data_IF_112410721632
#
_entry.id   IF_112410721632
#
_cell.length_a   1.000
_cell.length_b   1.000
_cell.length_c   1.000
_cell.angle_alpha   90.00
_cell.angle_beta   90.00
_cell.angle_gamma   90.00
#
_symmetry.space_group_name_H-M   'P 1'
#
loop_
_entity.id
_entity.type
_entity.pdbx_description
1 polymer ?
#
# COMPACT_ATOMS: atom_id res chain seq x y z
N UNK A 1 0.44 -25.28 -16.02
CA UNK A 1 1.69 -24.16 -15.47
C UNK A 1 1.02 -23.08 -15.33
N UNK A 2 1.34 -22.31 -13.77
CA UNK A 2 0.71 -21.43 -13.57
C UNK A 2 1.31 -20.15 -14.07
N UNK A 3 0.57 -19.38 -14.19
CA UNK A 3 1.62 -17.67 -13.84
C UNK A 3 1.66 -17.07 -13.27
N UNK A 4 2.89 -16.23 -13.34
CA UNK A 4 3.48 -15.46 -12.55
C UNK A 4 3.37 -14.01 -12.52
N UNK A 5 2.45 -13.15 -12.13
CA UNK A 5 2.03 -11.75 -12.21
C UNK A 5 2.77 -10.96 -11.68
N UNK A 6 3.44 -9.46 -12.33
CA UNK A 6 3.43 -8.29 -11.41
C UNK A 6 2.82 -7.46 -11.85
N UNK A 7 2.05 -6.38 -10.94
CA UNK A 7 1.38 -5.57 -11.36
C UNK A 7 1.48 -4.10 -10.76
N UNK A 8 2.04 -3.12 -11.69
CA UNK A 8 2.76 -1.88 -10.88
C UNK A 8 1.60 -0.88 -11.36
N UNK A 9 1.52 0.03 -9.91
CA UNK A 9 0.76 1.30 -10.18
C UNK A 9 0.85 1.88 -8.28
N UNK A 10 -0.45 2.43 -8.55
CA UNK A 10 -1.08 2.73 -7.01
C UNK A 10 -1.90 2.89 -6.87
N UNK A 11 -2.88 3.40 -5.70
CA UNK A 11 -4.31 4.12 -5.50
C UNK A 11 -5.05 2.83 -5.40
N UNK A 12 -6.22 3.54 -5.47
CA UNK A 12 -7.82 2.34 -6.10
C UNK A 12 -7.24 1.17 -7.25
N UNK A 13 -7.07 2.17 -8.16
CA UNK A 13 -6.68 1.54 -9.62
C UNK A 13 -6.36 0.00 -8.74
N UNK A 14 -5.06 0.18 -8.73
CA UNK A 14 -4.42 -1.18 -8.31
C UNK A 14 -4.97 -2.05 -7.30
N UNK A 15 -5.71 -1.43 -6.11
CA UNK A 15 -6.22 -2.25 -5.49
C UNK A 15 -7.29 -2.90 -5.65
N UNK A 16 -7.98 -2.44 -6.48
CA UNK A 16 -9.43 -3.06 -7.36
C UNK A 16 -8.74 -4.33 -8.79
N UNK A 17 -7.88 -3.99 -8.91
CA UNK A 17 -6.95 -5.07 -10.00
C UNK A 17 -6.76 -6.11 -9.17
N UNK A 18 -6.49 -5.95 -8.34
CA UNK A 18 -5.39 -6.81 -7.49
C UNK A 18 -6.74 -7.60 -6.86
N UNK A 19 -7.53 -7.04 -5.96
CA UNK A 19 -9.08 -7.55 -5.45
C UNK A 19 -9.47 -8.83 -6.48
N UNK A 20 -9.94 -8.28 -7.91
CA UNK A 20 -10.32 -8.73 -9.04
C UNK A 20 -9.67 -10.07 -8.95
N UNK A 21 -8.18 -10.05 -9.66
CA UNK A 21 -6.92 -10.87 -9.19
C UNK A 21 -7.32 -12.14 -8.37
N UNK A 22 -7.17 -11.86 -6.94
CA UNK A 22 -7.79 -12.63 -5.80
C UNK A 22 -8.97 -13.37 -5.91
N UNK A 23 -10.36 -12.51 -5.99
CA UNK A 23 -11.25 -13.03 -5.76
C UNK A 23 -11.31 -13.97 -7.10
N UNK A 24 -11.04 -13.94 -8.86
CA UNK A 24 -10.63 -14.84 -9.88
C UNK A 24 -10.30 -16.35 -9.29
N UNK A 25 -8.82 -16.16 -8.79
CA UNK A 25 -8.12 -17.09 -7.90
C UNK A 25 -8.75 -17.82 -7.25
N UNK A 26 -9.08 -17.80 -6.42
CA UNK A 26 -10.22 -18.15 -5.43
C UNK A 26 -11.80 -18.86 -5.94
N UNK A 27 -12.17 -18.48 -6.95
CA UNK A 27 -13.40 -18.99 -7.67
C UNK A 27 -12.91 -20.62 -7.80
N UNK A 28 -14.01 -21.27 -7.67
CA UNK A 28 -13.55 -22.97 -8.14
C UNK A 28 -13.25 -23.03 -9.53
N UNK A 29 -13.70 -22.28 -10.67
CA UNK A 29 -13.16 -22.30 -12.31
C UNK A 29 -11.59 -22.24 -11.95
N UNK A 30 -11.22 -21.31 -10.88
CA UNK A 30 -9.56 -20.83 -10.80
C UNK A 30 -8.88 -21.95 -10.29
N UNK A 31 -9.82 -23.15 -10.04
CA UNK A 31 -8.41 -24.81 -9.51
C UNK A 31 -7.93 -24.98 -10.47
N UNK A 32 -7.86 -24.97 -11.70
CA UNK A 32 -6.67 -25.33 -12.78
C UNK A 32 -5.46 -24.26 -12.46
N UNK A 33 -5.35 -23.60 -11.47
CA UNK A 33 -3.93 -22.51 -10.73
C UNK A 33 -3.42 -22.23 -11.85
N UNK A 34 -4.69 -21.29 -12.78
CA UNK A 34 -4.01 -20.65 -13.92
C UNK A 34 -2.99 -19.30 -12.71
N UNK A 35 -3.42 -18.85 -12.22
CA UNK A 35 -2.29 -17.78 -11.67
C UNK A 35 -2.01 -18.41 -10.30
N UNK A 36 -0.39 -17.71 -10.13
CA UNK A 36 0.22 -18.00 -8.78
C UNK A 36 0.17 -16.75 -8.06
N UNK A 37 -0.89 -16.74 -7.10
CA UNK A 37 -0.96 -15.64 -6.26
C UNK A 37 -0.13 -15.59 -5.05
N UNK A 38 0.49 -16.40 -4.65
CA UNK A 38 1.87 -16.72 -4.22
C UNK A 38 2.81 -15.85 -4.38
N UNK A 39 3.21 -16.21 -5.68
CA UNK A 39 3.82 -15.60 -6.83
C UNK A 39 3.88 -14.47 -7.06
N UNK A 40 2.97 -13.73 -7.04
CA UNK A 40 2.05 -12.17 -7.38
C UNK A 40 3.01 -11.47 -6.97
N UNK A 41 3.35 -10.07 -7.39
CA UNK A 41 4.23 -8.83 -7.14
C UNK A 41 3.53 -8.03 -7.19
N UNK A 42 3.10 -7.21 -6.74
CA UNK A 42 2.54 -5.63 -6.23
C UNK A 42 3.36 -5.01 -5.80
N UNK A 43 4.07 -4.00 -7.57
CA UNK A 43 5.05 -3.01 -7.11
C UNK A 43 4.25 -1.93 -7.08
N UNK A 44 4.58 -0.89 -5.74
CA UNK A 44 3.46 0.03 -5.53
C UNK A 44 3.82 1.61 -5.17
N UNK A 45 3.64 2.22 -5.52
CA UNK A 45 4.43 3.97 -5.48
C UNK A 45 4.36 4.52 -3.92
N UNK A 46 5.20 5.16 -3.67
CA UNK A 46 5.41 5.78 -2.14
C UNK A 46 5.11 7.21 -2.31
N UNK A 47 5.04 7.87 -3.02
CA UNK A 47 5.06 9.30 -3.30
C UNK A 47 3.67 10.32 -2.90
N UNK A 48 2.97 9.48 -2.25
CA UNK A 48 1.78 10.05 -1.63
C UNK A 48 2.38 11.18 -0.67
N UNK A 49 1.89 12.45 -0.72
CA UNK A 49 2.33 13.54 0.42
C UNK A 49 1.09 13.61 0.84
N UNK A 50 -0.23 13.45 0.70
CA UNK A 50 -1.83 13.76 1.39
C UNK A 50 -2.25 13.50 2.37
N UNK A 51 -2.82 14.25 3.25
CA UNK A 51 -3.44 13.41 4.18
C UNK A 51 -2.48 13.44 5.47
N UNK A 52 -3.46 12.12 6.04
CA UNK A 52 -2.66 11.31 7.57
C UNK A 52 -1.63 10.58 7.31
N UNK A 53 -0.87 10.57 5.86
CA UNK A 53 0.38 9.73 5.54
C UNK A 53 0.81 10.59 5.53
N UNK A 54 0.85 12.11 4.71
CA UNK A 54 2.24 13.21 4.96
C UNK A 54 2.41 13.88 6.41
N UNK A 55 1.68 13.53 6.86
CA UNK A 55 1.69 14.31 8.54
C UNK A 55 2.74 12.91 9.47
N UNK A 56 2.31 11.85 8.90
CA UNK A 56 3.89 10.36 9.69
C UNK A 56 4.91 10.60 9.00
N UNK A 57 4.65 10.90 7.75
CA UNK A 57 6.06 11.00 7.36
C UNK A 57 6.93 12.19 7.21
N UNK A 58 6.19 13.24 7.28
CA UNK A 58 6.94 14.74 7.94
C UNK A 58 7.27 14.33 9.56
N UNK A 59 6.74 13.52 10.11
CA UNK A 59 7.13 13.15 12.19
C UNK A 59 8.00 12.34 12.02
N UNK A 60 8.14 11.17 11.12
CA UNK A 60 8.67 9.96 11.41
C UNK A 60 10.19 9.99 10.32
N UNK A 61 10.29 11.17 9.36
CA UNK A 61 10.80 10.41 8.60
C UNK A 61 10.93 8.86 7.48
N UNK A 62 9.83 8.83 7.22
CA UNK A 62 9.31 7.12 6.54
C UNK A 62 8.92 7.76 5.31
N UNK A 63 8.61 6.46 4.65
CA UNK A 63 7.92 6.11 3.49
C UNK A 63 6.54 6.09 3.66
N UNK A 64 5.60 7.14 2.84
CA UNK A 64 4.24 6.97 2.88
C UNK A 64 3.49 5.53 2.82
N UNK A 65 2.63 5.75 3.81
CA UNK A 65 2.01 4.03 4.31
C UNK A 65 1.16 3.95 3.59
N UNK A 66 0.21 4.84 2.91
CA UNK A 66 -1.09 4.58 2.94
C UNK A 66 -1.48 3.49 1.81
N UNK A 67 -0.93 4.11 0.35
CA UNK A 67 -1.25 3.12 -0.52
C UNK A 67 -0.27 1.33 -0.12
N UNK A 68 1.15 1.18 0.74
CA UNK A 68 0.71 -0.10 1.02
C UNK A 68 -0.14 -0.66 1.80
N UNK A 69 -0.61 0.53 2.79
CA UNK A 69 -1.68 -0.31 3.58
C UNK A 69 -2.70 -1.10 2.71
N UNK A 70 -3.00 -0.12 1.65
CA UNK A 70 -4.67 -0.46 1.34
C UNK A 70 -4.20 -1.83 0.53
N UNK A 71 -2.98 -1.94 -0.15
CA UNK A 71 -2.91 -3.19 -0.47
C UNK A 71 -2.72 -4.58 0.29
N UNK A 72 -2.33 -4.11 1.75
CA UNK A 72 -1.97 -5.02 2.78
C UNK A 72 -3.30 -5.47 2.83
N UNK A 73 -4.54 -4.69 2.96
CA UNK A 73 -5.71 -4.66 3.03
C UNK A 73 -6.56 -5.75 2.01
N UNK A 74 -6.08 -5.17 1.06
CA UNK A 74 -6.45 -5.72 -0.48
C UNK A 74 -6.40 -7.02 -0.59
N UNK A 75 -4.88 -7.81 -0.10
CA UNK A 75 -4.69 -8.73 -0.82
C UNK A 75 -4.42 -10.06 0.87
N UNK A 76 -4.84 -9.31 2.05
CA UNK A 76 -5.31 -10.03 2.94
C UNK A 76 -6.65 -11.13 3.09
N UNK A 77 -6.21 -12.17 3.61
CA UNK A 77 -7.04 -13.18 4.27
C UNK A 77 -7.40 -13.31 5.48
N UNK A 78 -6.98 -12.25 6.58
CA UNK A 78 -8.01 -11.79 7.58
C UNK A 78 -8.24 -11.08 7.71
N UNK A 79 -9.72 -10.83 7.22
CA UNK A 79 -11.00 -9.90 7.32
C UNK A 79 -11.04 -8.94 8.05
N UNK A 80 -11.14 -9.25 9.03
CA UNK A 80 -11.52 -8.90 10.61
C UNK A 80 -10.02 -8.00 11.08
N UNK A 81 -9.04 -8.26 11.08
CA UNK A 81 -7.87 -7.74 11.06
C UNK A 81 -7.34 -6.76 10.12
N UNK A 82 -7.97 -6.98 8.71
CA UNK A 82 -7.77 -6.50 7.84
C UNK A 82 -8.31 -4.89 7.88
N UNK A 83 -9.97 -5.02 8.20
CA UNK A 83 -11.03 -4.20 8.64
C UNK A 83 -10.49 -2.89 9.76
N UNK A 84 -9.80 -3.82 10.53
CA UNK A 84 -9.34 -2.97 11.58
C UNK A 84 -8.37 -2.35 10.85
N UNK A 85 -7.15 -2.95 10.08
CA UNK A 85 -6.24 -1.61 9.24
C UNK A 85 -6.65 -0.58 8.58
N UNK A 86 -7.54 -0.98 8.05
CA UNK A 86 -8.30 0.67 6.88
C UNK A 86 -9.12 1.58 8.00
N UNK A 87 -9.55 1.11 9.39
CA UNK A 87 -10.27 1.52 10.13
C UNK A 87 -9.32 2.98 10.45
N UNK A 88 -10.49 4.28 10.05
CA UNK A 88 -9.84 5.96 10.23
C UNK A 88 -10.50 6.17 11.16
N UNK A 89 -9.93 6.81 12.22
CA UNK A 89 -10.35 7.56 13.59
C UNK A 89 -11.23 9.10 13.31
N UNK A 90 -12.28 9.04 13.53
CA UNK A 90 -13.40 10.32 12.85
C UNK A 90 -13.13 11.07 13.93
N UNK A 91 -12.30 11.46 14.88
CA UNK A 91 -11.91 12.42 16.23
C UNK A 91 -11.04 14.18 15.22
N UNK A 92 -11.33 14.90 15.91
CA UNK A 92 -10.57 16.09 15.65
C UNK A 92 -9.61 16.73 16.49
N UNK A 93 -9.18 15.10 17.14
CA UNK A 93 -8.20 14.77 18.35
C UNK A 93 -6.42 14.43 17.35
N UNK A 94 -5.76 14.44 18.19
CA UNK A 94 -4.32 14.39 17.20
C UNK A 94 -4.45 12.71 16.69
N UNK A 95 -4.99 11.97 17.02
CA UNK A 95 -5.67 10.74 16.31
C UNK A 95 -6.48 11.27 14.89
N UNK A 96 -6.94 12.29 14.95
CA UNK A 96 -8.44 12.71 14.10
C UNK A 96 -7.66 12.71 12.77
N UNK A 97 -8.13 11.33 11.47
CA UNK A 97 -7.82 11.20 10.29
C UNK A 97 -6.77 10.25 9.98
N UNK A 98 -6.17 9.50 10.95
CA UNK A 98 -5.02 8.54 11.16
C UNK A 98 -5.76 8.00 10.55
N UNK A 99 -5.34 6.46 9.71
CA UNK A 99 -5.90 5.05 9.81
C UNK A 99 -5.21 4.42 10.68
N UNK A 100 -5.87 3.21 11.55
CA UNK A 100 -4.89 2.64 12.36
C UNK A 100 -3.88 1.75 11.74
N UNK A 101 -4.24 0.90 10.29
CA UNK A 101 -2.94 0.83 9.58
C UNK A 101 -1.70 1.33 9.16
N UNK A 102 -2.10 2.51 9.20
CA UNK A 102 -0.65 3.85 9.18
C UNK A 102 0.10 3.68 10.38
N UNK A 103 -0.45 3.99 11.31
CA UNK A 103 0.42 3.86 12.39
C UNK A 103 0.84 2.84 12.97
N UNK A 104 0.07 1.29 12.38
CA UNK A 104 1.09 0.17 12.80
C UNK A 104 2.11 0.45 11.88
N UNK A 105 1.82 0.27 10.90
CA UNK A 105 2.92 0.37 9.94
C UNK A 105 4.25 1.24 9.79
N UNK A 106 4.06 2.66 10.65
CA UNK A 106 5.28 3.87 11.41
C UNK A 106 5.57 2.82 12.18
N UNK A 107 5.34 2.25 13.49
CA UNK A 107 5.63 1.35 14.20
C UNK A 107 6.33 0.46 13.92
N UNK A 108 5.73 -0.79 12.88
CA UNK A 108 6.80 -1.32 12.70
C UNK A 108 7.61 -1.27 11.97
N UNK A 109 7.98 -0.09 11.26
CA UNK A 109 8.84 0.14 10.48
C UNK A 109 10.01 0.88 11.94
N UNK A 110 9.43 1.65 12.69
CA UNK A 110 10.52 1.88 13.72
C UNK A 110 11.60 0.81 14.41
N UNK A 111 10.39 -0.69 14.53
CA UNK A 111 10.70 -1.73 15.16
C UNK A 111 11.55 -2.71 14.77
N UNK A 112 11.49 -2.69 12.83
CA UNK A 112 12.37 -3.45 12.35
C UNK A 112 13.48 -2.64 11.65
N UNK A 113 13.18 -1.57 11.74
CA UNK A 113 14.58 -0.40 11.90
C UNK A 113 14.69 -0.15 10.20
N UNK A 114 13.58 -0.78 9.00
CA UNK A 114 13.17 -0.64 7.87
C UNK A 114 11.87 -0.73 7.44
N UNK A 115 11.68 -0.28 6.24
CA UNK A 115 9.48 -0.27 5.88
C UNK A 115 9.68 -1.66 4.77
N UNK A 116 10.74 -2.17 4.05
CA UNK A 116 10.47 -3.65 3.75
C UNK A 116 10.16 -4.58 4.39
N UNK A 117 10.76 -4.53 5.49
CA UNK A 117 10.29 -5.79 6.70
C UNK A 117 9.34 -5.40 7.24
N UNK A 118 8.93 -3.65 7.82
CA UNK A 118 7.76 -3.26 8.26
C UNK A 118 6.61 -4.29 7.49
N UNK A 119 7.26 -4.29 6.12
CA UNK A 119 5.90 -4.30 4.91
C UNK A 119 5.56 -6.23 5.03
N UNK A 120 6.82 -7.27 5.19
CA UNK A 120 6.78 -8.27 5.61
C UNK A 120 5.95 -8.75 6.91
N UNK A 121 6.18 -7.75 7.98
CA UNK A 121 5.68 -8.20 8.94
C UNK A 121 4.41 -8.16 9.29
N UNK A 122 3.54 -6.85 8.43
CA UNK A 122 2.68 -6.22 8.46
C UNK A 122 1.63 -7.46 7.29
N UNK A 123 2.26 -8.23 6.27
CA UNK A 123 1.87 -8.89 5.22
C UNK A 123 1.51 -10.30 6.23
N UNK A 124 2.55 -10.93 7.32
CA UNK A 124 2.27 -11.88 8.11
C UNK A 124 0.96 -11.97 8.90
N UNK A 125 0.82 -10.83 9.86
CA UNK A 125 -0.66 -10.34 10.35
C UNK A 125 -1.58 -10.37 9.89
N UNK A 126 -1.50 -10.07 8.52
CA UNK A 126 -2.99 -9.86 7.69
C UNK A 126 -3.07 -11.19 6.51
N UNK A 127 -2.20 -12.09 6.83
CA UNK A 127 -1.97 -13.53 5.86
C UNK A 127 -2.41 -12.90 4.57
N UNK A 128 -1.56 -12.11 3.91
CA UNK A 128 -1.25 -11.38 2.93
C UNK A 128 -0.66 -12.76 1.82
N UNK A 129 -1.38 -12.71 0.22
CA UNK A 129 -1.58 -13.48 -0.32
C UNK A 129 -0.39 -12.64 -1.16
N UNK A 130 0.68 -12.94 -1.93
CA UNK A 130 1.45 -12.58 -2.54
C UNK A 130 2.65 -11.52 -2.30
N UNK A 131 3.09 -10.97 -2.44
CA UNK A 131 4.01 -9.66 -2.48
C UNK A 131 3.90 -8.37 -2.50
N UNK A 132 3.92 -7.53 -1.34
CA UNK A 132 4.07 -5.49 -2.10
C UNK A 132 5.15 -5.40 -1.64
N UNK A 133 5.67 -5.39 -2.40
CA UNK A 133 7.21 -4.27 -2.82
C UNK A 133 6.94 -2.66 -3.34
N UNK A 134 7.62 -1.72 -2.56
CA UNK A 134 7.75 -0.52 -2.85
C UNK A 134 8.50 -0.39 -3.81
N UNK A 135 8.49 0.56 -4.75
CA UNK A 135 8.68 0.94 -6.17
C UNK A 135 10.42 1.73 -5.41
N UNK A 136 10.23 1.99 -4.61
CA UNK A 136 11.68 2.86 -4.20
C UNK A 136 11.93 2.60 -2.48
N UNK A 137 13.26 2.95 -1.73
CA UNK A 137 13.35 2.73 -0.41
C UNK A 137 13.56 4.18 0.08
N UNK A 138 13.83 5.00 -0.91
CA UNK A 138 13.85 6.39 -0.59
C UNK A 138 13.13 7.21 -0.86
N UNK A 139 13.13 8.22 0.07
CA UNK A 139 12.22 9.53 0.13
C UNK A 139 12.03 9.97 -1.49
N UNK A 140 10.79 9.98 -1.91
CA UNK A 140 10.58 10.54 -3.64
C UNK A 140 9.64 11.84 -3.17
N UNK A 141 9.64 12.83 -4.20
CA UNK A 141 8.44 13.73 -4.68
C UNK A 141 8.04 13.46 -6.26
N UNK A 142 6.63 13.59 -6.18
CA UNK A 142 6.48 13.28 -7.94
C UNK A 142 6.34 14.81 -8.40
N UNK A 143 7.26 15.17 -9.79
CA UNK A 143 7.32 16.26 -9.99
C UNK A 143 6.75 16.53 -11.61
N UNK A 144 5.84 17.48 -12.00
CA UNK A 144 5.15 17.62 -13.38
C UNK A 144 6.07 18.55 -14.16
N UNK A 145 6.70 18.87 -15.37
CA UNK A 145 6.91 19.72 -16.39
C UNK A 145 5.16 20.13 -16.90
N UNK A 146 5.20 21.42 -16.30
CA UNK A 146 3.97 22.01 -17.25
C UNK A 146 4.11 22.64 -18.74
N UNK A 147 3.04 22.53 -19.50
CA UNK A 147 3.02 22.84 -21.14
C UNK A 147 4.00 24.01 -21.25
N UNK A 148 4.32 24.91 -20.10
CA UNK A 148 4.45 26.47 -20.14
C UNK A 148 5.98 26.24 -19.70
N UNK A 149 6.86 25.26 -18.92
CA UNK A 149 8.19 24.83 -18.64
C UNK A 149 7.75 25.01 -17.27
N UNK A 150 6.46 25.18 -16.24
CA UNK A 150 6.69 25.43 -14.97
C UNK A 150 7.23 24.11 -13.91
N UNK A 151 7.55 24.06 -13.21
CA UNK A 151 7.83 22.74 -12.68
C UNK A 151 7.05 22.99 -11.42
N UNK A 152 5.68 22.12 -11.18
CA UNK A 152 5.03 21.69 -9.88
C UNK A 152 5.70 20.57 -9.22
N UNK A 153 5.95 20.48 -7.79
CA UNK A 153 6.26 19.19 -7.06
C UNK A 153 5.04 18.83 -6.00
N UNK A 154 4.90 17.44 -5.63
CA UNK A 154 3.76 17.41 -4.82
C UNK A 154 3.05 16.30 -5.66
N UNK A 155 2.89 15.15 -5.29
CA UNK A 155 1.53 14.36 -5.77
C UNK A 155 -0.30 15.16 -5.75
N UNK A 156 -0.15 15.42 -4.37
CA UNK A 156 -1.64 16.32 -4.22
C UNK A 156 -1.78 17.83 -5.08
N UNK A 157 -1.00 18.15 -5.31
CA UNK A 157 -0.20 19.61 -5.88
C UNK A 157 -0.32 19.63 -7.40
N UNK A 158 -0.06 18.72 -8.48
CA UNK A 158 -0.05 18.92 -9.10
C UNK A 158 -1.19 18.70 -10.35
N UNK A 159 -2.09 17.91 -10.07
CA UNK A 159 -3.77 18.13 -10.61
C UNK A 159 -4.24 19.02 -10.03
#
# INVERSE_FOLDING_TARGET
>A
MSLKIACIGGGSGLSALLSGIKGYADLEIGKDNIIDLDSLAAIVTVSDDGGSSGRLVEEFDMLPPGDIRRLLFTLSDADELAGLFEYRFSSNGELGGHTVGNILLTALTELKGNFPKAIQAASRLLAVRGRIIPVTLDYTILCAELADGEIVRGESTIP
#
